data_IF_928803318228
#
_entry.id   IF_928803318228
#
_cell.length_a   1.000
_cell.length_b   1.000
_cell.length_c   1.000
_cell.angle_alpha   90.00
_cell.angle_beta   90.00
_cell.angle_gamma   90.00
#
_symmetry.space_group_name_H-M   'P 1'
#
loop_
_entity.id
_entity.type
_entity.pdbx_description
1 polymer ?
#
# COMPACT_ATOMS: atom_id res chain seq x y z
N UNK A 1 -14.05 16.99 -0.71
CA UNK A 1 -13.83 17.14 -2.07
C UNK A 1 -13.32 18.94 -2.01
N UNK A 2 -13.34 18.86 -3.24
CA UNK A 2 -12.41 20.09 -3.84
C UNK A 2 -12.76 20.11 -5.12
N UNK A 3 -12.65 21.38 -5.63
CA UNK A 3 -12.86 22.09 -7.25
C UNK A 3 -12.15 23.33 -7.25
N UNK A 4 -12.03 23.10 -8.42
CA UNK A 4 -11.12 24.71 -9.44
C UNK A 4 -11.90 25.05 -10.45
N UNK A 5 -11.19 26.48 -10.62
CA UNK A 5 -11.93 27.40 -11.75
C UNK A 5 -10.71 28.23 -12.22
N UNK A 6 -10.36 28.30 -13.15
CA UNK A 6 -9.47 30.12 -13.73
C UNK A 6 -10.45 30.93 -14.14
N UNK A 7 -9.70 31.92 -13.55
CA UNK A 7 -10.21 33.39 -14.10
C UNK A 7 -9.07 33.95 -15.27
N UNK A 8 -9.25 34.32 -16.38
CA UNK A 8 -8.80 34.79 -17.70
C UNK A 8 -8.40 36.33 -17.08
N UNK A 9 -7.43 36.88 -17.77
CA UNK A 9 -7.12 38.51 -17.43
C UNK A 9 -8.36 39.56 -17.60
N UNK A 10 -8.93 39.04 -18.06
CA UNK A 10 -10.39 40.21 -18.12
C UNK A 10 -11.27 39.76 -16.75
N UNK A 11 -11.03 38.99 -16.15
CA UNK A 11 -11.64 38.65 -15.00
C UNK A 11 -12.82 37.56 -15.06
N UNK A 12 -13.42 36.68 -16.55
CA UNK A 12 -14.05 35.79 -17.02
C UNK A 12 -13.63 34.27 -16.15
N UNK A 13 -14.15 33.96 -15.67
CA UNK A 13 -14.45 32.58 -15.25
C UNK A 13 -14.46 31.12 -16.10
N UNK A 14 -13.72 30.11 -16.14
CA UNK A 14 -14.12 29.16 -16.90
C UNK A 14 -15.16 28.50 -16.03
N UNK A 15 -15.60 27.10 -16.75
CA UNK A 15 -16.64 26.04 -16.04
C UNK A 15 -16.04 25.63 -14.49
N UNK A 16 -16.37 25.16 -13.43
CA UNK A 16 -15.69 24.50 -12.78
C UNK A 16 -15.47 23.35 -13.16
N UNK A 17 -14.08 22.86 -12.44
CA UNK A 17 -13.57 21.15 -12.98
C UNK A 17 -14.50 20.53 -12.38
N UNK A 18 -14.71 19.13 -12.69
CA UNK A 18 -15.24 18.24 -11.98
C UNK A 18 -14.21 18.02 -10.33
N UNK A 19 -15.61 17.43 -9.39
CA UNK A 19 -15.10 17.85 -8.01
C UNK A 19 -14.19 16.34 -7.96
N UNK A 20 -12.76 16.66 -7.39
CA UNK A 20 -11.76 15.69 -7.06
C UNK A 20 -12.16 15.22 -5.39
N UNK A 21 -11.75 14.43 -4.80
CA UNK A 21 -11.66 14.03 -3.76
C UNK A 21 -10.29 13.73 -3.46
N UNK A 22 -9.97 13.94 -1.88
CA UNK A 22 -9.07 13.51 -1.03
C UNK A 22 -8.99 13.03 0.02
N UNK A 23 -8.88 12.17 0.51
CA UNK A 23 -9.02 11.22 2.16
C UNK A 23 -7.87 11.45 3.17
N UNK A 24 -8.09 12.26 3.77
CA UNK A 24 -6.88 11.84 5.27
C UNK A 24 -7.02 11.03 6.46
N UNK A 25 -5.92 9.91 6.08
CA UNK A 25 -6.09 8.72 7.08
C UNK A 25 -5.55 9.04 8.49
N UNK A 26 -4.99 10.01 9.01
CA UNK A 26 -4.97 10.91 10.24
C UNK A 26 -3.67 9.88 10.58
N UNK A 27 -2.60 8.91 9.66
CA UNK A 27 -1.75 8.11 10.36
C UNK A 27 0.02 8.81 9.71
N UNK A 28 -0.30 10.02 10.41
CA UNK A 28 1.10 10.34 10.37
C UNK A 28 1.97 10.00 11.31
N UNK A 29 1.98 9.50 11.87
CA UNK A 29 3.34 9.35 12.96
C UNK A 29 2.77 7.88 13.31
N UNK A 30 4.17 7.19 13.74
CA UNK A 30 4.49 5.23 14.59
C UNK A 30 3.04 5.37 15.03
N UNK A 31 2.61 6.46 15.90
CA UNK A 31 1.78 5.77 17.31
C UNK A 31 0.03 5.85 16.38
N UNK A 32 -0.31 6.61 15.14
CA UNK A 32 -1.51 6.22 14.58
C UNK A 32 -1.64 4.79 14.15
N UNK A 33 -0.91 4.17 13.87
CA UNK A 33 -0.82 2.94 13.20
C UNK A 33 -1.15 1.90 14.50
N UNK A 34 -2.25 0.82 14.20
CA UNK A 34 -2.43 -0.35 14.88
C UNK A 34 -1.99 -1.41 14.72
N UNK A 35 -1.55 -1.12 13.25
CA UNK A 35 -0.31 -2.21 12.11
C UNK A 35 0.74 -2.73 12.59
N UNK A 36 1.41 -3.74 12.70
CA UNK A 36 2.54 -4.09 13.29
C UNK A 36 3.47 -4.02 11.28
N UNK A 37 4.49 -4.01 11.80
CA UNK A 37 5.04 -4.18 10.68
C UNK A 37 5.25 -5.68 10.42
N UNK A 38 5.32 -6.39 9.56
CA UNK A 38 5.53 -7.82 8.57
C UNK A 38 6.55 -7.91 8.05
N UNK A 39 7.17 -9.03 7.92
CA UNK A 39 8.19 -9.39 6.87
C UNK A 39 8.73 -10.87 6.54
N UNK A 40 8.97 -11.71 6.11
CA UNK A 40 9.49 -12.39 5.03
C UNK A 40 11.13 -12.29 4.91
N UNK A 41 11.91 -13.69 5.29
CA UNK A 41 13.08 -13.53 4.41
C UNK A 41 13.39 -13.93 3.34
N UNK A 42 12.86 -13.90 2.28
CA UNK A 42 12.81 -13.93 0.76
C UNK A 42 12.82 -12.21 0.34
N UNK A 43 13.56 -12.60 -0.99
CA UNK A 43 13.51 -10.52 -1.82
C UNK A 43 12.13 -10.49 -2.31
N UNK A 44 11.28 -11.14 -2.58
CA UNK A 44 10.19 -10.62 -2.88
C UNK A 44 8.76 -11.99 -2.34
N UNK A 45 9.16 -11.64 -0.81
CA UNK A 45 7.69 -12.45 -0.40
C UNK A 45 6.57 -12.36 -1.08
N UNK A 46 5.44 -13.33 -0.84
CA UNK A 46 3.99 -13.19 -0.39
C UNK A 46 3.56 -12.92 1.16
N UNK A 47 2.90 -12.26 1.49
CA UNK A 47 2.41 -12.01 2.44
C UNK A 47 0.57 -12.47 1.86
N UNK A 48 -0.05 -12.70 3.09
CA UNK A 48 -1.87 -13.01 2.89
C UNK A 48 -2.33 -13.04 4.70
N UNK A 49 -3.48 -12.66 4.32
CA UNK A 49 -4.68 -12.57 5.30
C UNK A 49 -5.40 -13.15 4.33
N UNK A 50 -6.72 -13.73 5.29
CA UNK A 50 -8.06 -13.89 4.43
C UNK A 50 -8.82 -13.40 6.04
N UNK A 51 -9.93 -12.12 5.64
CA UNK A 51 -11.00 -11.66 6.45
C UNK A 51 -12.10 -11.68 6.03
N UNK A 52 -13.15 -12.16 7.16
CA UNK A 52 -14.67 -12.78 6.86
C UNK A 52 -15.45 -11.38 7.04
N UNK A 53 -16.28 -10.78 6.33
CA UNK A 53 -17.12 -9.63 6.58
C UNK A 53 -18.60 -9.96 6.81
N UNK A 54 -19.49 -9.67 7.63
CA UNK A 54 -20.58 -9.71 7.45
C UNK A 54 -21.63 -9.05 6.77
N UNK A 55 -21.34 -8.75 5.91
CA UNK A 55 -21.90 -7.67 4.59
C UNK A 55 -20.88 -6.92 3.71
N UNK A 56 -21.31 -6.31 2.65
CA UNK A 56 -20.37 -5.90 1.99
C UNK A 56 -20.43 -4.54 2.22
N UNK A 57 -19.45 -3.88 1.94
CA UNK A 57 -18.81 -2.49 2.76
C UNK A 57 -19.30 -1.23 2.14
N UNK A 58 -20.02 -0.41 3.14
CA UNK A 58 -20.26 1.01 2.46
C UNK A 58 -19.39 1.89 2.06
N UNK A 59 -17.81 1.32 2.68
CA UNK A 59 -17.01 2.18 2.53
C UNK A 59 -15.63 1.56 2.86
N UNK A 60 -14.72 1.42 2.48
CA UNK A 60 -13.18 0.75 2.37
C UNK A 60 -12.18 1.25 2.16
N UNK A 61 -11.12 1.39 3.01
CA UNK A 61 -9.54 2.10 2.48
C UNK A 61 -9.07 0.76 3.27
N UNK A 62 -7.66 0.98 2.61
CA UNK A 62 -6.45 0.15 2.98
C UNK A 62 -5.66 1.40 2.58
N UNK A 63 -4.80 1.18 3.97
CA UNK A 63 -3.33 2.09 3.96
C UNK A 63 -2.30 1.29 3.79
N UNK A 64 -1.59 1.21 3.32
CA UNK A 64 -0.33 0.89 2.64
C UNK A 64 1.06 1.46 3.24
N UNK A 65 1.90 1.30 3.61
CA UNK A 65 3.35 1.46 4.54
C UNK A 65 4.17 0.39 4.32
N UNK A 66 5.26 0.42 3.23
CA UNK A 66 6.22 -0.47 3.15
C UNK A 66 7.86 0.47 3.24
N UNK A 67 8.72 -0.56 3.35
CA UNK A 67 10.44 -0.35 2.93
C UNK A 67 10.43 -1.66 1.96
N UNK A 68 10.51 -1.32 0.49
CA UNK A 68 10.60 -1.81 -0.55
C UNK A 68 9.67 -1.81 -1.61
N UNK A 69 9.20 -2.04 -2.62
CA UNK A 69 8.03 -2.09 -3.36
C UNK A 69 6.86 -3.11 -2.68
N UNK A 70 5.73 -2.90 -3.50
CA UNK A 70 4.67 -3.60 -2.90
C UNK A 70 3.33 -3.97 -3.85
N UNK A 71 3.07 -4.90 -4.56
CA UNK A 71 1.68 -4.55 -5.01
C UNK A 71 0.34 -5.62 -4.29
N UNK A 72 -0.91 -4.73 -4.15
CA UNK A 72 -1.53 -5.29 -3.57
C UNK A 72 -2.89 -5.77 -4.49
N UNK A 73 -3.17 -7.32 -3.75
CA UNK A 73 -3.98 -8.26 -4.20
C UNK A 73 -5.20 -8.40 -3.30
N UNK A 74 -6.50 -8.31 -4.21
CA UNK A 74 -7.67 -8.45 -2.88
C UNK A 74 -8.51 -9.29 -4.32
N UNK A 75 -8.95 -10.64 -3.36
CA UNK A 75 -9.79 -11.65 -4.02
C UNK A 75 -9.27 -12.19 -5.28
N UNK A 76 -7.49 -12.32 -5.31
CA UNK A 76 -6.83 -12.48 -7.19
C UNK A 76 -6.93 -11.18 -7.70
N UNK A 77 -7.28 -9.99 -7.52
CA UNK A 77 -7.74 -8.74 -8.44
C UNK A 77 -6.59 -8.12 -7.62
N UNK A 78 -5.42 -7.69 -8.90
CA UNK A 78 -4.61 -6.45 -8.50
C UNK A 78 -5.63 -5.08 -8.19
N UNK A 79 -5.20 -4.43 -7.04
CA UNK A 79 -5.57 -3.27 -6.87
C UNK A 79 -5.14 -2.28 -7.33
N UNK A 80 -5.56 -1.06 -7.59
CA UNK A 80 -4.29 -0.06 -8.16
C UNK A 80 -3.71 -0.25 -9.78
N UNK A 81 -2.99 0.64 -10.71
CA UNK A 81 -2.15 0.64 -11.53
C UNK A 81 -1.09 1.51 -11.28
N UNK A 82 -0.61 1.36 -9.99
CA UNK A 82 0.76 2.01 -9.24
C UNK A 82 1.76 0.97 -10.00
N UNK A 83 2.71 1.26 -9.68
CA UNK A 83 3.95 0.41 -10.70
C UNK A 83 5.13 1.48 -9.82
N UNK A 84 6.59 0.57 -9.32
CA UNK A 84 7.05 0.87 -8.47
C UNK A 84 6.93 1.62 -7.38
N UNK A 85 5.89 1.20 -6.47
CA UNK A 85 5.12 1.91 -5.57
C UNK A 85 5.42 1.61 -3.58
N UNK A 86 5.99 2.14 -3.09
CA UNK A 86 6.00 3.55 -2.82
C UNK A 86 7.23 4.16 -3.30
N UNK A 87 7.01 5.46 -3.95
CA UNK A 87 8.16 6.49 -4.54
C UNK A 87 9.76 6.47 -2.95
N UNK A 88 10.56 6.27 -3.54
CA UNK A 88 11.76 6.68 -2.94
C UNK A 88 11.58 7.84 -1.54
N UNK A 89 12.17 7.47 -0.46
CA UNK A 89 12.02 8.34 0.34
C UNK A 89 13.43 8.25 1.47
N UNK A 90 13.78 9.07 2.23
CA UNK A 90 14.91 8.68 3.31
C UNK A 90 14.63 7.67 4.23
N UNK A 91 14.70 6.52 4.19
CA UNK A 91 13.67 5.60 4.60
C UNK A 91 14.42 5.27 5.93
N UNK A 92 15.62 5.95 6.29
CA UNK A 92 16.02 5.92 8.00
C UNK A 92 15.37 7.54 8.70
N UNK A 93 14.86 8.46 8.12
CA UNK A 93 13.50 9.12 8.49
C UNK A 93 12.46 9.06 8.38
N UNK A 94 11.68 8.67 7.80
CA UNK A 94 10.23 8.82 6.70
C UNK A 94 10.00 7.73 5.92
N UNK A 95 8.87 6.62 6.10
CA UNK A 95 8.29 5.96 4.88
C UNK A 95 7.36 6.86 4.38
N UNK A 96 6.77 6.55 3.51
CA UNK A 96 5.77 6.57 2.75
C UNK A 96 4.49 5.64 2.65
N UNK A 97 3.21 6.40 2.84
CA UNK A 97 2.48 5.35 2.79
C UNK A 97 1.46 5.78 1.69
N UNK A 98 0.39 4.56 1.11
CA UNK A 98 -0.46 4.75 0.07
C UNK A 98 -2.00 4.56 0.55
N UNK A 99 -2.17 5.01 -0.09
CA UNK A 99 -4.02 5.06 0.81
C UNK A 99 -4.69 4.40 -1.06
N UNK A 100 -5.75 3.38 -0.86
CA UNK A 100 -6.26 3.07 -2.01
C UNK A 100 -7.82 2.43 -1.28
N UNK A 101 -9.13 3.08 -2.07
CA UNK A 101 -10.56 2.36 -2.07
C UNK A 101 -10.20 1.27 -2.32
N UNK A 102 -11.06 0.58 -1.79
CA UNK A 102 -10.72 -0.84 -1.76
C UNK A 102 -12.37 -1.84 -1.75
N UNK A 103 -13.37 -0.45 -1.92
CA UNK A 103 -14.75 -1.14 -1.44
C UNK A 103 -14.99 -2.03 -2.30
N UNK A 104 -14.73 -1.61 -3.62
CA UNK A 104 -15.45 -3.05 -5.16
C UNK A 104 -15.20 -3.53 -4.70
N UNK A 105 -13.58 -3.94 -4.16
CA UNK A 105 -12.84 -5.26 -4.20
C UNK A 105 -13.35 -6.07 -2.83
N UNK A 106 -13.99 -5.98 -2.32
CA UNK A 106 -14.83 -6.31 -0.86
C UNK A 106 -15.59 -6.99 -0.86
N UNK A 107 -16.40 -8.32 -0.54
CA UNK A 107 -17.78 -8.77 -0.42
C UNK A 107 -18.04 -9.64 0.46
N UNK A 108 -19.35 -10.07 0.78
CA UNK A 108 -19.55 -10.79 2.09
C UNK A 108 -18.97 -11.53 2.16
N UNK A 109 -18.52 -12.02 3.09
CA UNK A 109 -18.11 -13.74 3.87
C UNK A 109 -16.74 -13.79 3.40
N UNK A 110 -15.34 -14.23 2.85
CA UNK A 110 -14.32 -14.02 2.97
C UNK A 110 -13.51 -13.72 1.94
N UNK A 111 -12.78 -12.64 2.19
CA UNK A 111 -11.86 -12.15 1.20
C UNK A 111 -10.31 -12.00 1.62
N UNK A 112 -9.85 -12.41 0.42
CA UNK A 112 -8.05 -12.67 0.42
C UNK A 112 -7.60 -11.56 0.35
N UNK A 113 -6.66 -10.99 1.10
CA UNK A 113 -5.93 -9.90 1.00
C UNK A 113 -4.54 -10.43 0.94
N UNK A 114 -3.77 -9.98 -0.32
CA UNK A 114 -2.49 -10.30 -0.17
C UNK A 114 -1.59 -9.32 -0.74
N UNK A 115 -0.40 -9.31 -0.23
CA UNK A 115 0.68 -8.37 -0.13
C UNK A 115 1.89 -9.06 -1.44
N UNK A 116 2.05 -8.53 -2.12
CA UNK A 116 3.15 -9.06 -3.00
C UNK A 116 4.30 -8.31 -2.77
N UNK A 117 6.01 -8.24 -2.19
CA UNK A 117 6.84 -7.46 -1.70
C UNK A 117 7.75 -7.42 -2.60
N UNK A 118 8.33 -6.38 -3.18
CA UNK A 118 9.84 -6.51 -3.66
C UNK A 118 10.63 -5.35 -2.80
N UNK A 119 12.29 -6.23 -2.79
CA UNK A 119 12.98 -5.32 -2.25
C UNK A 119 13.43 -3.86 -2.67
N UNK A 120 13.58 -3.66 -3.98
CA UNK A 120 13.33 -2.12 -4.41
C UNK A 120 14.92 -1.76 -3.95
N UNK A 121 14.44 -0.54 -3.02
CA UNK A 121 15.49 0.68 -2.72
C UNK A 121 16.15 -0.16 -1.48
N UNK A 122 15.06 -0.61 -0.97
CA UNK A 122 15.13 -1.05 0.39
C UNK A 122 16.26 -1.52 1.11
N UNK A 123 16.85 -2.47 -0.03
CA UNK A 123 18.41 -3.23 0.20
C UNK A 123 18.94 -2.38 -0.44
N UNK A 124 19.10 -1.55 -0.74
CA UNK A 124 20.62 -0.58 -1.38
C UNK A 124 21.56 -0.51 0.04
N UNK A 125 22.57 -0.61 0.13
CA UNK A 125 23.57 0.06 0.72
C UNK A 125 23.93 1.04 -0.05
N UNK A 126 23.36 2.33 0.24
CA UNK A 126 24.29 3.14 -0.36
C UNK A 126 25.20 3.87 1.34
N UNK A 127 26.44 4.25 0.37
CA UNK A 127 27.48 5.03 1.51
C UNK A 127 27.03 6.44 2.06
N UNK A 128 25.64 6.90 1.10
CA UNK A 128 25.54 8.14 2.06
C UNK A 128 24.21 7.43 3.69
N UNK A 129 24.54 6.45 3.91
CA UNK A 129 23.94 6.61 5.47
C UNK A 129 22.34 6.20 5.13
N UNK A 130 21.88 5.44 4.10
CA UNK A 130 21.04 4.87 3.98
C UNK A 130 20.83 2.95 4.65
N UNK A 131 20.29 2.90 5.57
CA UNK A 131 20.05 1.80 6.42
C UNK A 131 19.44 0.83 5.48
N UNK A 132 20.32 -0.17 4.98
CA UNK A 132 19.52 -1.41 4.15
C UNK A 132 18.93 -1.98 5.14
N UNK A 133 17.77 -1.92 4.33
CA UNK A 133 16.72 -3.72 5.34
C UNK A 133 16.98 -4.60 4.63
N UNK A 134 17.07 -6.33 5.36
CA UNK A 134 17.72 -7.35 5.09
C UNK A 134 16.45 -7.74 4.16
N UNK A 135 15.47 -7.32 4.18
CA UNK A 135 14.34 -8.13 3.71
C UNK A 135 13.09 -6.84 3.48
N UNK A 136 12.38 -6.76 2.23
CA UNK A 136 10.95 -5.56 2.48
C UNK A 136 10.45 -5.96 3.69
N UNK A 137 9.86 -4.85 4.05
CA UNK A 137 8.62 -5.23 4.93
C UNK A 137 7.40 -4.07 5.08
N UNK A 138 6.07 -4.52 5.39
CA UNK A 138 5.01 -3.75 4.97
C UNK A 138 4.41 -3.91 6.58
N UNK A 139 3.43 -2.79 6.81
CA UNK A 139 2.53 -2.57 7.61
C UNK A 139 0.76 -1.67 6.80
N UNK A 140 -0.04 -2.73 6.82
CA UNK A 140 -1.37 -1.96 6.13
C UNK A 140 -2.35 -2.34 7.46
N UNK A 141 -3.24 -1.11 6.90
CA UNK A 141 -4.73 -0.99 7.73
C UNK A 141 -6.08 -1.00 6.87
N UNK A 142 -6.51 -2.09 7.33
CA UNK A 142 -7.69 -1.77 6.33
C UNK A 142 -8.95 -1.26 7.11
N UNK A 143 -9.21 -0.10 6.46
CA UNK A 143 -10.55 0.30 7.87
C UNK A 143 -12.01 -0.03 6.52
N UNK A 144 -12.72 -0.53 7.79
CA UNK A 144 -14.02 -1.05 6.31
C UNK A 144 -15.27 -0.20 7.71
N UNK A 145 -16.04 0.38 6.94
CA UNK A 145 -17.01 1.14 7.57
C UNK A 145 -18.19 0.10 6.61
N UNK A 146 -19.38 -0.01 8.19
CA UNK A 146 -20.78 -0.62 7.60
C UNK A 146 -21.81 -0.03 6.87
N UNK A 147 -22.71 0.15 6.46
CA UNK A 147 -24.27 0.96 6.23
C UNK A 147 -24.67 2.02 7.40
N UNK A 148 -24.26 1.52 8.95
CA UNK A 148 -24.16 2.47 9.91
C UNK A 148 -23.29 3.71 10.25
N UNK A 149 -22.13 3.35 9.49
CA UNK A 149 -21.29 4.07 9.66
C UNK A 149 -19.99 3.54 10.60
N UNK A 150 -20.02 2.46 11.67
CA UNK A 150 -19.54 1.68 12.14
C UNK A 150 -18.10 1.21 11.53
N UNK A 151 -16.87 1.27 11.95
CA UNK A 151 -15.74 0.83 11.42
C UNK A 151 -14.89 -0.23 12.19
N UNK A 152 -14.87 -1.22 11.31
CA UNK A 152 -13.76 -2.51 11.87
C UNK A 152 -12.39 -2.20 11.14
N UNK A 153 -11.80 -2.35 11.69
CA UNK A 153 -10.15 -2.05 11.01
C UNK A 153 -9.47 -3.75 11.43
N UNK A 154 -8.85 -4.20 10.12
CA UNK A 154 -8.06 -5.25 10.14
C UNK A 154 -6.61 -4.85 9.85
N UNK A 155 -5.69 -5.34 10.64
CA UNK A 155 -4.13 -4.59 10.48
C UNK A 155 -3.31 -6.01 10.05
N UNK A 156 -2.12 -5.25 9.62
CA UNK A 156 -0.96 -6.65 9.57
C UNK A 156 -0.60 -6.80 11.21
N UNK A 157 0.26 -8.00 11.32
CA UNK A 157 0.03 -8.59 12.42
C UNK A 157 0.57 -10.12 12.56
N UNK A 158 0.78 -10.68 13.36
CA UNK A 158 1.92 -12.54 13.39
C UNK A 158 0.58 -13.50 13.02
N UNK A 159 -0.62 -13.01 12.83
CA UNK A 159 -1.79 -14.03 11.70
C UNK A 159 -1.68 -13.94 10.26
N UNK A 160 -0.84 -13.25 9.80
CA UNK A 160 -0.45 -12.83 8.44
C UNK A 160 0.24 -14.28 8.24
N UNK A 161 0.05 -14.85 7.01
CA UNK A 161 1.20 -16.28 6.18
C UNK A 161 1.42 -15.52 5.33
N UNK A 162 3.06 -15.76 5.50
CA UNK A 162 4.18 -15.58 4.29
C UNK A 162 4.58 -16.81 3.84
N UNK A 163 5.11 -16.28 2.77
CA UNK A 163 6.15 -17.43 1.31
C UNK A 163 6.62 -17.01 0.61
N UNK A 164 7.70 -17.65 0.19
CA UNK A 164 8.44 -17.12 -1.40
C UNK A 164 7.58 -16.92 -2.41
N UNK A 165 7.94 -15.97 -3.25
CA UNK A 165 7.45 -16.01 -5.04
C UNK A 165 8.06 -16.97 -5.38
N UNK A 166 7.72 -16.99 -6.79
CA UNK A 166 8.63 -17.69 -7.84
C UNK A 166 9.74 -16.40 -8.30
N UNK A 167 10.37 -15.06 -7.86
CA UNK A 167 11.19 -14.90 -8.47
C UNK A 167 12.32 -14.62 -7.15
N UNK A 168 13.20 -15.41 -7.81
CA UNK A 168 14.87 -15.71 -7.13
C UNK A 168 15.22 -14.12 -6.87
N UNK A 169 15.09 -13.11 -7.17
CA UNK A 169 15.49 -11.56 -7.21
C UNK A 169 14.62 -10.49 -7.57
N UNK A 170 14.29 -9.84 -6.54
CA UNK A 170 13.71 -8.83 -6.94
C UNK A 170 14.40 -7.32 -7.52
N UNK A 171 15.07 -6.97 -8.24
CA UNK A 171 15.88 -5.86 -8.65
C UNK A 171 16.48 -4.96 -7.58
N UNK A 172 17.79 -5.26 -7.21
CA UNK A 172 18.85 -4.23 -6.98
C UNK A 172 19.00 -3.26 -8.37
N UNK A 173 18.82 -2.37 -8.39
CA UNK A 173 19.90 -1.06 -9.44
C UNK A 173 21.03 -1.56 -9.21
N UNK A 174 22.08 -2.48 -9.68
CA UNK A 174 23.38 -2.58 -10.20
C UNK A 174 23.11 -2.94 -11.33
N UNK A 175 24.00 -2.43 -11.84
CA UNK A 175 24.47 -2.29 -13.43
C UNK A 175 24.77 -3.96 -13.70
N UNK A 176 23.65 -4.42 -15.22
CA UNK A 176 23.84 -5.54 -15.02
C UNK A 176 23.23 -7.23 -14.19
N UNK A 177 21.94 -6.96 -13.52
CA UNK A 177 21.67 -7.66 -12.93
C UNK A 177 19.98 -7.57 -12.82
N UNK A 178 18.98 -7.50 -13.92
CA UNK A 178 17.83 -8.12 -13.81
C UNK A 178 17.49 -9.63 -13.27
N UNK A 179 16.47 -9.44 -12.06
CA UNK A 179 16.00 -11.05 -11.81
C UNK A 179 14.86 -10.97 -12.69
N UNK A 180 14.76 -12.77 -12.57
CA UNK A 180 13.67 -13.10 -13.16
C UNK A 180 12.62 -14.51 -12.86
N UNK A 181 11.65 -14.49 -13.10
CA UNK A 181 11.21 -15.94 -12.85
C UNK A 181 12.12 -17.13 -12.80
N UNK A 182 11.67 -17.97 -11.97
CA UNK A 182 12.39 -19.40 -11.91
C UNK A 182 11.64 -20.42 -12.27
#
# INVERSE_FOLDING_TARGET
HWTVRIANEDGKNSAWAEPAMWTYAGLASNKDWQARWITHNASSPWLRQTVELQAVPAKAYIYINSFGYFQLFINGKRVGADEFTPHVSQLNKRTLYLTYDVTEHLTEGKNAIGLWLGQGWSGATDTRGWQAMPSPAVRAQLEVANATGQIATLVTDDSWRAGESCLAYSGRWKWNKFGGEV
#
